data_IF_320555330135
#
_entry.id   IF_320555330135
#
_cell.length_a   1.000
_cell.length_b   1.000
_cell.length_c   1.000
_cell.angle_alpha   90.00
_cell.angle_beta   90.00
_cell.angle_gamma   90.00
#
_symmetry.space_group_name_H-M   'P 1'
#
loop_
_entity.id
_entity.type
_entity.pdbx_description
1 polymer ?
#
# COMPACT_ATOMS: atom_id res chain seq x y z
N UNK A 1 4.38 -21.47 -27.77
CA UNK A 1 5.73 -21.93 -26.99
C UNK A 1 4.42 -21.51 -25.89
N UNK A 2 4.74 -22.16 -24.86
CA UNK A 2 4.02 -22.44 -23.62
C UNK A 2 4.20 -21.80 -22.56
N UNK A 3 3.86 -21.04 -21.40
CA UNK A 3 4.88 -20.19 -20.01
C UNK A 3 4.52 -21.31 -19.19
N UNK A 4 5.36 -21.57 -18.51
CA UNK A 4 5.26 -21.74 -16.86
C UNK A 4 4.46 -21.24 -16.21
N UNK A 5 3.29 -22.14 -16.00
CA UNK A 5 2.28 -21.53 -15.08
C UNK A 5 2.54 -22.22 -13.70
N UNK A 6 3.13 -21.81 -12.90
CA UNK A 6 3.34 -22.57 -11.28
C UNK A 6 1.86 -23.03 -11.06
N UNK A 7 2.22 -24.56 -10.34
CA UNK A 7 0.65 -25.51 -9.93
C UNK A 7 0.05 -25.12 -9.07
N UNK A 8 -1.00 -25.03 -9.16
CA UNK A 8 -2.04 -24.10 -8.02
C UNK A 8 -2.63 -22.48 -8.53
N UNK A 9 -1.74 -22.47 -9.69
CA UNK A 9 -2.08 -20.42 -9.84
C UNK A 9 -3.06 -20.73 -10.95
N UNK A 10 -4.42 -21.17 -10.03
CA UNK A 10 -5.56 -21.15 -10.80
C UNK A 10 -6.30 -19.76 -10.65
N UNK A 11 -6.40 -18.55 -11.27
CA UNK A 11 -6.81 -17.24 -11.49
C UNK A 11 -8.46 -17.90 -11.20
N UNK A 12 -8.75 -16.58 -10.66
CA UNK A 12 -10.35 -16.69 -10.47
C UNK A 12 -10.87 -16.25 -12.00
N UNK A 13 -12.01 -17.59 -12.20
CA UNK A 13 -12.76 -17.13 -13.89
C UNK A 13 -13.23 -16.05 -14.05
N UNK A 14 -13.23 -15.49 -15.01
CA UNK A 14 -13.23 -14.05 -15.43
C UNK A 14 -14.23 -13.67 -17.02
N UNK A 15 -15.07 -12.78 -17.15
CA UNK A 15 -15.64 -12.65 -18.59
C UNK A 15 -14.70 -12.70 -19.22
N UNK A 16 -15.06 -13.10 -20.48
CA UNK A 16 -13.91 -13.30 -21.94
C UNK A 16 -13.09 -12.20 -22.45
N UNK A 17 -14.25 -11.02 -22.54
CA UNK A 17 -13.42 -9.70 -22.41
C UNK A 17 -12.47 -9.07 -21.79
N UNK A 18 -12.16 -9.45 -20.42
CA UNK A 18 -10.68 -8.53 -19.62
C UNK A 18 -9.95 -9.93 -19.78
N UNK A 19 -10.31 -10.97 -19.85
CA UNK A 19 -9.10 -12.28 -20.14
C UNK A 19 -8.35 -12.42 -20.85
N UNK A 20 -8.26 -11.67 -22.03
CA UNK A 20 -7.57 -11.75 -23.31
C UNK A 20 -6.78 -10.30 -23.35
N UNK A 21 -6.77 -9.55 -22.24
CA UNK A 21 -6.36 -8.33 -22.16
C UNK A 21 -5.20 -8.03 -21.11
N UNK A 22 -5.53 -9.08 -20.22
CA UNK A 22 -4.66 -9.08 -19.37
C UNK A 22 -3.65 -9.72 -19.24
N UNK A 23 -2.05 -9.05 -18.87
CA UNK A 23 -0.91 -10.30 -18.41
C UNK A 23 -1.02 -11.12 -17.88
N UNK A 24 -0.22 -12.72 -18.20
CA UNK A 24 0.19 -13.51 -17.14
C UNK A 24 0.12 -12.89 -16.20
N UNK A 25 -0.47 -13.75 -14.67
CA UNK A 25 -0.67 -13.46 -13.53
C UNK A 25 -1.01 -12.28 -12.37
N UNK A 26 -1.28 -11.59 -13.80
CA UNK A 26 -1.99 -10.30 -13.04
C UNK A 26 -3.68 -10.17 -13.29
N UNK A 27 -4.03 -9.57 -11.87
CA UNK A 27 -5.64 -9.27 -11.66
C UNK A 27 -6.10 -7.78 -11.78
N UNK A 28 -7.46 -7.82 -12.32
CA UNK A 28 -7.93 -6.76 -12.28
C UNK A 28 -8.28 -6.47 -11.01
N UNK A 29 -8.40 -5.29 -10.27
CA UNK A 29 -8.54 -4.39 -9.24
C UNK A 29 -9.69 -3.41 -9.50
N UNK A 30 -10.80 -3.51 -8.96
CA UNK A 30 -11.66 -2.71 -9.05
C UNK A 30 -11.84 -1.45 -7.88
N UNK A 31 -11.60 -1.89 -6.84
CA UNK A 31 -11.11 -0.74 -5.70
C UNK A 31 -9.37 0.01 -5.85
N UNK A 32 -9.17 0.77 -4.78
CA UNK A 32 -8.03 0.89 -4.92
C UNK A 32 -6.62 -0.23 -4.73
N UNK A 33 -6.07 -0.02 -5.36
CA UNK A 33 -5.31 -1.53 -5.27
C UNK A 33 -4.75 -1.30 -3.94
N UNK A 34 -4.22 -2.33 -3.54
CA UNK A 34 -3.60 -2.30 -1.89
C UNK A 34 -1.66 -3.62 -2.70
N UNK A 35 -0.97 -2.52 -2.52
CA UNK A 35 0.62 -3.61 -2.36
C UNK A 35 1.14 -2.88 -1.00
N UNK A 36 1.21 -4.62 -0.69
CA UNK A 36 2.45 -3.95 0.48
C UNK A 36 3.73 -4.96 0.32
N UNK A 37 4.93 -4.67 1.27
CA UNK A 37 6.10 -4.90 0.91
C UNK A 37 6.10 -5.86 2.08
N UNK A 38 5.86 -6.19 2.81
CA UNK A 38 5.28 -7.00 3.82
C UNK A 38 4.26 -7.20 4.86
N UNK A 39 4.45 -7.47 6.06
CA UNK A 39 3.60 -7.64 6.96
C UNK A 39 3.27 -6.76 7.55
N UNK A 40 1.49 -6.14 7.70
CA UNK A 40 0.93 -5.02 8.61
C UNK A 40 1.58 -4.68 9.74
N UNK A 41 2.04 -3.75 10.01
CA UNK A 41 2.54 -3.63 11.46
C UNK A 41 1.25 -2.63 12.53
N UNK A 42 2.00 -3.32 13.45
CA UNK A 42 0.33 -3.35 14.41
C UNK A 42 1.46 -2.21 15.33
N UNK A 43 0.70 -0.83 15.92
CA UNK A 43 1.59 -0.07 16.92
C UNK A 43 0.20 0.81 17.43
N UNK A 44 0.36 0.86 18.81
CA UNK A 44 -0.34 1.25 19.77
C UNK A 44 -0.17 2.66 19.85
N UNK A 45 -1.42 3.38 19.75
CA UNK A 45 -1.28 4.36 19.53
C UNK A 45 -0.27 5.26 20.76
N UNK A 46 -0.75 4.87 21.90
CA UNK A 46 0.10 5.53 22.85
C UNK A 46 1.91 5.29 23.02
N UNK A 47 2.03 4.50 21.79
CA UNK A 47 3.65 4.41 21.93
C UNK A 47 3.84 4.66 20.46
N UNK A 48 2.72 5.58 19.60
CA UNK A 48 3.45 5.33 18.28
C UNK A 48 3.81 6.95 18.50
N UNK A 49 4.84 7.34 17.32
CA UNK A 49 5.76 9.17 17.44
C UNK A 49 5.98 8.68 16.01
N UNK A 50 6.24 9.77 14.93
CA UNK A 50 6.67 10.71 14.33
C UNK A 50 7.83 11.50 14.11
N UNK A 51 9.02 10.98 13.91
CA UNK A 51 10.42 12.22 13.44
C UNK A 51 10.41 12.66 12.54
N UNK A 52 11.24 13.29 12.55
CA UNK A 52 12.02 14.56 11.78
C UNK A 52 13.20 14.73 11.74
N UNK A 53 14.52 13.80 11.63
CA UNK A 53 15.77 13.97 11.52
C UNK A 53 16.75 13.82 10.55
N UNK A 54 17.80 13.88 10.80
CA UNK A 54 18.79 14.28 9.38
C UNK A 54 19.43 14.96 9.43
N UNK A 55 19.48 15.31 8.21
CA UNK A 55 20.23 17.46 7.43
C UNK A 55 19.44 18.04 7.92
N UNK A 56 18.64 18.11 9.05
CA UNK A 56 17.72 19.33 9.93
C UNK A 56 18.25 20.03 10.86
N UNK A 57 18.16 21.33 11.41
CA UNK A 57 18.54 22.44 12.28
C UNK A 57 18.08 21.70 13.35
N UNK A 58 17.76 21.32 13.55
CA UNK A 58 16.41 21.09 15.19
C UNK A 58 15.90 19.65 14.33
N UNK A 59 16.25 18.08 15.03
CA UNK A 59 15.24 16.95 14.79
C UNK A 59 13.63 17.65 15.79
N UNK A 60 12.69 17.04 15.10
CA UNK A 60 11.15 17.08 15.62
C UNK A 60 10.70 15.98 15.95
N UNK A 61 10.03 15.62 16.51
CA UNK A 61 9.17 14.17 17.41
C UNK A 61 8.13 15.00 17.80
N UNK A 62 6.94 14.27 17.41
CA UNK A 62 5.03 14.31 17.79
C UNK A 62 4.86 13.00 18.08
N UNK A 63 4.12 13.16 19.53
CA UNK A 63 2.98 11.80 19.76
C UNK A 63 2.56 12.16 18.78
N UNK A 64 1.08 11.03 18.75
CA UNK A 64 -0.12 10.86 18.08
C UNK A 64 -1.21 12.31 18.13
N UNK A 65 -1.21 12.47 19.56
CA UNK A 65 -2.43 14.10 19.88
C UNK A 65 -1.44 14.76 19.13
N UNK A 66 -0.47 15.05 19.56
CA UNK A 66 0.47 16.36 18.91
C UNK A 66 0.93 16.57 17.22
N UNK A 67 0.80 15.40 16.51
CA UNK A 67 0.81 14.76 14.80
C UNK A 67 -0.62 15.28 14.25
N UNK A 68 -1.71 14.89 14.90
CA UNK A 68 -3.03 15.27 14.50
C UNK A 68 -3.49 17.01 14.68
N UNK A 69 -2.74 17.71 15.24
CA UNK A 69 -3.21 19.22 15.41
C UNK A 69 -2.09 19.94 14.53
N UNK A 70 -1.39 19.46 13.80
CA UNK A 70 -0.86 20.22 12.58
C UNK A 70 -1.30 20.46 11.71
N UNK A 71 -1.29 21.51 10.75
CA UNK A 71 -1.56 22.01 9.73
C UNK A 71 -2.59 21.19 8.86
N UNK A 72 -3.48 20.86 8.48
CA UNK A 72 -3.61 19.51 7.24
C UNK A 72 -4.07 20.11 5.95
N UNK A 73 -3.93 19.92 5.11
CA UNK A 73 -4.86 20.38 3.99
C UNK A 73 -5.42 19.15 2.90
N UNK A 74 -6.61 19.02 2.23
CA UNK A 74 -6.94 17.80 1.28
C UNK A 74 -6.70 18.11 0.00
N UNK A 75 -6.02 16.78 -0.37
CA UNK A 75 -5.42 16.85 -1.78
C UNK A 75 -6.01 15.79 -2.66
N UNK A 76 -6.25 16.01 -4.15
CA UNK A 76 -6.92 14.73 -4.71
C UNK A 76 -5.76 14.79 -6.14
N UNK A 77 -5.17 13.26 -6.27
CA UNK A 77 -4.16 13.19 -6.86
C UNK A 77 -4.80 12.08 -8.55
#
# INVERSE_FOLDING_TARGET
MAGFISRGFLGRRRPAEVENRLPPGQYLVTDFPVLSAGPTPHTPLDRWSFTIEGLVQSPVTWNWDEFQKLPTQTVTV
#
